data_IF_073123356699
#
_entry.id   IF_073123356699
#
_cell.length_a   1.000
_cell.length_b   1.000
_cell.length_c   1.000
_cell.angle_alpha   90.00
_cell.angle_beta   90.00
_cell.angle_gamma   90.00
#
_symmetry.space_group_name_H-M   'P 1'
#
loop_
_entity.id
_entity.type
_entity.pdbx_description
1 polymer ?
#
# COMPACT_ATOMS: atom_id res chain seq x y z
N UNK A 1 -12.44 -18.83 -19.07
CA UNK A 1 -11.41 -18.85 -17.99
C UNK A 1 -11.56 -18.05 -16.70
N UNK A 2 -11.86 -19.01 -15.69
CA UNK A 2 -11.82 -18.12 -14.40
C UNK A 2 -10.44 -17.69 -13.78
N UNK A 3 -10.99 -16.25 -14.23
CA UNK A 3 -9.49 -15.31 -13.51
C UNK A 3 -10.08 -15.33 -11.91
N UNK A 4 -9.52 -16.35 -11.27
CA UNK A 4 -9.19 -16.39 -9.67
C UNK A 4 -8.88 -14.78 -9.56
N UNK A 5 -9.66 -14.13 -8.99
CA UNK A 5 -9.46 -12.99 -8.42
C UNK A 5 -8.70 -13.35 -6.94
N UNK A 6 -7.64 -13.58 -6.93
CA UNK A 6 -7.12 -13.60 -5.62
C UNK A 6 -6.81 -12.25 -5.01
N UNK A 7 -7.99 -12.26 -4.30
CA UNK A 7 -8.08 -10.50 -3.38
C UNK A 7 -6.63 -10.70 -2.01
N UNK A 8 -6.16 -9.53 -2.04
CA UNK A 8 -4.87 -9.54 -1.04
C UNK A 8 -5.64 -8.21 0.07
N UNK A 9 -5.11 -8.47 1.18
CA UNK A 9 -5.54 -7.57 2.22
C UNK A 9 -4.43 -6.62 2.22
N UNK A 10 -4.43 -5.63 2.19
CA UNK A 10 -3.26 -4.19 2.15
C UNK A 10 -3.69 -3.31 3.00
N UNK A 11 -2.64 -2.95 4.05
CA UNK A 11 -2.81 -2.12 5.37
C UNK A 11 -2.28 -0.78 5.34
N UNK A 12 -2.45 0.52 5.49
CA UNK A 12 -1.97 1.57 6.13
C UNK A 12 -0.73 1.34 6.87
N UNK A 13 0.74 2.13 7.15
CA UNK A 13 1.61 1.65 7.70
C UNK A 13 2.54 2.60 7.79
N UNK A 14 3.27 2.91 8.51
CA UNK A 14 4.15 4.08 9.43
C UNK A 14 5.61 3.38 9.42
N UNK A 15 6.18 4.24 8.84
CA UNK A 15 8.01 4.02 8.49
C UNK A 15 8.46 5.30 9.21
N UNK A 16 9.60 4.49 10.33
CA UNK A 16 10.85 5.58 11.01
C UNK A 16 11.26 5.90 10.43
N UNK A 17 11.73 7.26 9.42
CA UNK A 17 12.35 8.16 9.11
C UNK A 17 13.85 8.76 10.11
N UNK A 18 14.71 7.53 10.23
CA UNK A 18 16.00 7.63 10.99
C UNK A 18 16.33 9.44 10.39
N UNK A 19 16.14 10.38 9.44
CA UNK A 19 16.63 11.12 9.26
C UNK A 19 16.11 12.65 9.87
N UNK A 20 13.99 12.45 9.23
CA UNK A 20 14.10 13.39 10.63
C UNK A 20 13.09 12.81 11.85
N UNK A 21 13.76 11.62 12.49
CA UNK A 21 13.78 11.09 13.64
C UNK A 21 12.49 11.36 14.32
N UNK A 22 11.44 10.39 13.07
CA UNK A 22 9.59 10.97 13.05
C UNK A 22 9.37 9.72 12.77
N UNK A 23 8.11 9.43 13.00
CA UNK A 23 7.21 8.18 12.28
C UNK A 23 6.23 8.88 11.37
N UNK A 24 6.39 8.48 9.89
CA UNK A 24 5.39 9.14 9.12
C UNK A 24 4.85 7.83 8.40
N UNK A 25 2.99 8.17 8.01
CA UNK A 25 2.34 7.69 7.91
C UNK A 25 2.61 7.60 5.86
N UNK A 26 3.26 5.99 5.42
CA UNK A 26 3.28 5.41 3.98
C UNK A 26 2.39 5.83 3.08
N UNK A 27 2.54 6.68 1.85
CA UNK A 27 1.11 7.67 1.01
C UNK A 27 0.62 6.06 0.05
N UNK A 28 1.13 4.72 0.42
CA UNK A 28 0.60 3.61 0.22
C UNK A 28 0.30 2.93 0.98
N UNK A 29 -0.95 1.50 0.48
CA UNK A 29 -0.66 0.45 1.36
C UNK A 29 0.20 -0.31 0.76
N UNK A 30 0.45 -1.90 1.79
CA UNK A 30 0.75 -3.11 1.33
C UNK A 30 0.71 -3.99 1.98
N UNK A 31 0.59 -5.47 1.62
CA UNK A 31 0.36 -6.49 2.25
C UNK A 31 1.03 -6.40 3.71
N UNK A 32 0.66 -7.16 4.97
CA UNK A 32 0.93 -6.77 5.77
C UNK A 32 2.82 -7.75 5.98
N UNK A 33 2.87 -8.86 4.91
CA UNK A 33 4.13 -9.34 4.99
C UNK A 33 4.94 -8.23 4.10
N UNK A 34 4.84 -7.47 3.26
CA UNK A 34 6.09 -6.44 2.71
C UNK A 34 6.01 -5.37 3.25
N UNK A 35 4.92 -4.71 4.37
CA UNK A 35 5.15 -3.91 5.15
C UNK A 35 6.20 -4.41 6.11
N UNK A 36 6.47 -5.27 7.21
CA UNK A 36 7.33 -6.17 7.98
C UNK A 36 8.59 -6.28 7.30
N UNK A 37 8.67 -6.64 6.13
CA UNK A 37 9.94 -7.57 5.26
C UNK A 37 10.51 -6.60 4.84
N UNK A 38 9.90 -5.76 3.79
CA UNK A 38 10.48 -4.84 2.78
C UNK A 38 10.43 -3.28 3.33
N UNK A 39 9.41 -3.07 3.61
CA UNK A 39 9.63 -1.53 4.27
C UNK A 39 10.08 -1.32 5.79
N UNK A 40 10.19 -1.99 6.45
CA UNK A 40 10.19 -2.39 7.98
C UNK A 40 9.74 -1.24 8.81
N UNK A 41 8.08 -1.28 8.19
CA UNK A 41 7.38 -0.56 8.93
C UNK A 41 6.20 -1.41 9.83
N UNK A 42 5.43 -0.59 10.52
CA UNK A 42 4.66 -0.33 11.35
C UNK A 42 3.00 -0.44 10.88
N UNK A 43 2.76 -1.88 11.38
CA UNK A 43 1.13 -2.10 10.32
C UNK A 43 0.10 -1.51 11.39
N UNK A 44 -0.66 -0.73 10.29
CA UNK A 44 -1.74 0.36 11.18
C UNK A 44 -2.88 -0.67 11.44
N UNK A 45 -3.20 -1.77 11.81
CA UNK A 45 -4.01 -2.58 12.71
C UNK A 45 -5.61 -1.66 12.35
N UNK A 46 -6.50 -2.11 11.24
CA UNK A 46 -7.79 -1.14 11.48
C UNK A 46 -7.91 -0.25 10.46
N UNK A 47 -6.47 -0.22 9.37
CA UNK A 47 -6.79 0.25 8.58
C UNK A 47 -6.98 -0.58 6.59
N UNK A 48 -6.97 -2.18 6.92
CA UNK A 48 -7.32 -3.27 6.58
C UNK A 48 -8.03 -3.18 5.25
N UNK A 49 -7.85 -2.90 3.95
CA UNK A 49 -8.07 -3.35 2.71
C UNK A 49 -8.10 -4.40 2.36
N UNK A 50 -8.96 -5.00 1.63
CA UNK A 50 -9.25 -5.69 0.92
C UNK A 50 -9.35 -5.84 -0.85
N UNK A 51 -8.21 -5.90 -1.45
CA UNK A 51 -8.63 -5.25 -2.88
C UNK A 51 -7.82 -6.93 -4.07
N UNK A 52 -7.80 -6.24 -5.36
CA UNK A 52 -7.67 -7.38 -6.33
C UNK A 52 -5.87 -7.25 -6.21
N UNK A 53 -5.53 -8.91 -6.47
CA UNK A 53 -3.94 -8.88 -6.43
C UNK A 53 -3.48 -7.74 -8.00
N UNK A 54 -4.29 -7.98 -8.71
CA UNK A 54 -4.01 -7.26 -10.21
C UNK A 54 -3.69 -5.38 -9.34
N UNK A 55 -3.98 -4.96 -8.60
CA UNK A 55 -4.36 -3.09 -8.52
C UNK A 55 -2.97 -3.36 -7.45
N UNK A 56 -1.98 -4.17 -7.19
CA UNK A 56 -0.95 -4.13 -6.38
C UNK A 56 0.09 -3.74 -7.42
N UNK A 57 0.58 -2.79 -7.23
CA UNK A 57 2.27 -2.55 -8.63
C UNK A 57 3.40 -3.30 -8.42
N UNK A 58 4.11 -3.47 -9.51
CA UNK A 58 5.19 -4.18 -9.25
C UNK A 58 6.10 -4.73 -7.92
N UNK A 59 5.98 -3.46 -7.13
CA UNK A 59 6.67 -3.53 -5.83
C UNK A 59 5.69 -3.62 -4.53
N UNK A 60 4.23 -4.78 -4.76
CA UNK A 60 3.25 -4.57 -4.02
C UNK A 60 2.59 -3.74 -3.09
N UNK A 61 3.12 -2.52 -3.78
CA UNK A 61 2.24 -1.53 -3.30
C UNK A 61 0.74 -1.18 -3.85
N UNK A 62 -0.55 -0.81 -2.96
CA UNK A 62 -0.92 -0.20 -3.25
C UNK A 62 -1.49 1.19 -3.07
N UNK A 63 -1.74 2.15 -4.27
CA UNK A 63 -1.86 3.43 -3.57
C UNK A 63 -3.23 3.24 -4.47
N UNK A 64 -4.33 3.61 -4.02
CA UNK A 64 -5.49 4.24 -4.28
C UNK A 64 -5.20 5.35 -4.99
N UNK A 65 -5.02 5.37 -6.71
CA UNK A 65 -4.85 6.18 -7.68
C UNK A 65 -6.41 7.19 -7.42
N UNK A 66 -6.90 7.96 -6.94
CA UNK A 66 -8.22 8.81 -7.09
C UNK A 66 -8.31 8.81 -9.16
N UNK A 67 -8.63 7.91 -8.96
CA UNK A 67 -9.13 7.89 -11.00
C UNK A 67 -9.81 9.18 -11.10
N UNK A 68 -10.12 9.80 -10.25
CA UNK A 68 -10.62 11.67 -10.73
C UNK A 68 -9.90 12.60 -9.94
N UNK A 69 -9.37 13.38 -10.90
CA UNK A 69 -8.69 14.63 -10.22
C UNK A 69 -6.93 14.99 -10.84
N UNK A 70 -6.92 14.89 -12.06
CA UNK A 70 -5.88 15.12 -12.63
C UNK A 70 -5.07 14.06 -13.47
N UNK A 71 -5.31 13.83 -14.66
CA UNK A 71 -4.58 13.97 -15.76
C UNK A 71 -3.80 15.46 -15.91
N UNK A 72 -2.81 15.66 -15.40
CA UNK A 72 -1.79 16.53 -16.20
C UNK A 72 -1.59 16.78 -17.80
N UNK A 73 -2.97 16.90 -18.14
CA UNK A 73 -2.76 17.39 -19.87
C UNK A 73 -2.21 18.79 -19.73
N UNK A 74 -1.42 18.64 -20.16
CA UNK A 74 -0.22 20.25 -21.03
C UNK A 74 1.02 20.07 -19.89
#
# INVERSE_FOLDING_TARGET
>A
MQQIAETVTVYSFRVFETDAETYHVAPFKAPRHLITERFRGDVLEGTGEEIGADELDAHGRYRRIATGWGALDD
#
